data_IF_962092292290
#
_entry.id   IF_962092292290
#
_cell.length_a   1.000
_cell.length_b   1.000
_cell.length_c   1.000
_cell.angle_alpha   90.00
_cell.angle_beta   90.00
_cell.angle_gamma   90.00
#
_symmetry.space_group_name_H-M   'P 1'
#
loop_
_entity.id
_entity.type
_entity.pdbx_description
1 polymer ?
#
# COMPACT_ATOMS: atom_id res chain seq x y z
N UNK A 1 13.72 53.07 -22.58
CA UNK A 1 14.13 51.33 -22.63
C UNK A 1 13.64 50.47 -21.98
N UNK A 2 12.53 50.20 -22.25
CA UNK A 2 11.51 49.15 -21.20
C UNK A 2 11.27 48.23 -21.90
N UNK A 3 11.85 46.70 -22.45
CA UNK A 3 11.85 45.79 -22.88
C UNK A 3 13.11 44.84 -23.10
N UNK A 4 12.88 43.52 -21.73
CA UNK A 4 13.43 42.15 -21.91
C UNK A 4 13.69 41.84 -20.43
N UNK A 5 12.64 42.33 -19.49
CA UNK A 5 12.97 41.59 -17.97
C UNK A 5 11.57 40.64 -18.19
N UNK A 6 10.70 41.03 -18.80
CA UNK A 6 9.67 39.60 -18.49
C UNK A 6 9.20 38.27 -18.82
N UNK A 7 10.59 37.59 -19.77
CA UNK A 7 10.33 36.75 -20.31
C UNK A 7 10.97 35.80 -19.40
N UNK A 8 12.26 36.08 -17.85
CA UNK A 8 13.04 35.44 -17.68
C UNK A 8 11.63 34.87 -16.23
N UNK A 9 11.12 35.95 -15.91
CA UNK A 9 10.20 36.06 -14.17
C UNK A 9 9.36 34.77 -14.84
N UNK A 10 9.00 34.41 -16.56
CA UNK A 10 7.75 33.66 -16.26
C UNK A 10 8.61 32.33 -16.88
N UNK A 11 9.57 31.82 -16.64
CA UNK A 11 10.21 30.86 -16.76
C UNK A 11 10.87 30.21 -15.62
N UNK A 12 11.27 31.01 -15.01
CA UNK A 12 11.54 30.80 -13.71
C UNK A 12 10.62 30.26 -12.22
N UNK A 13 9.33 30.86 -12.66
CA UNK A 13 8.21 30.41 -11.89
C UNK A 13 7.54 29.25 -12.55
N UNK A 14 7.60 28.65 -13.72
CA UNK A 14 7.23 27.78 -14.16
C UNK A 14 8.26 26.37 -13.65
N UNK A 15 9.43 26.67 -13.77
CA UNK A 15 10.41 25.46 -13.07
C UNK A 15 10.03 25.12 -11.83
N UNK A 16 9.86 26.99 -11.14
CA UNK A 16 9.49 26.37 -9.22
C UNK A 16 8.41 25.29 -9.22
N UNK A 17 7.49 25.57 -9.63
CA UNK A 17 6.52 24.33 -9.84
C UNK A 17 6.33 22.79 -10.03
N UNK A 18 7.80 22.65 -11.05
CA UNK A 18 7.71 21.43 -11.19
C UNK A 18 8.09 20.51 -9.60
N UNK A 19 8.75 21.43 -8.68
CA UNK A 19 9.01 20.77 -7.71
C UNK A 19 8.14 20.32 -6.98
N UNK A 20 7.24 20.43 -6.78
CA UNK A 20 6.18 20.09 -5.72
C UNK A 20 4.94 19.29 -5.97
N UNK A 21 6.07 17.96 -7.23
CA UNK A 21 5.12 17.20 -7.77
C UNK A 21 4.93 16.12 -6.40
N UNK A 22 3.87 16.30 -4.90
CA UNK A 22 3.50 15.19 -4.38
C UNK A 22 3.47 13.85 -5.06
N UNK A 23 4.45 12.62 -4.35
CA UNK A 23 3.95 11.12 -4.71
C UNK A 23 3.13 10.79 -3.87
N UNK A 24 1.44 10.88 -4.68
CA UNK A 24 0.43 10.70 -4.29
C UNK A 24 0.49 9.05 -3.91
N UNK A 25 0.98 8.21 -2.88
CA UNK A 25 0.92 7.29 -2.32
C UNK A 25 0.08 6.43 -2.25
N UNK A 26 -0.22 5.24 -3.41
CA UNK A 26 -1.44 4.56 -3.30
C UNK A 26 -1.50 3.47 -1.86
N UNK A 27 -2.79 2.87 -1.88
CA UNK A 27 -3.41 2.32 -0.83
C UNK A 27 -2.36 0.78 -1.39
N UNK A 28 -2.28 -0.57 -0.52
CA UNK A 28 -1.49 -1.03 -0.71
C UNK A 28 -1.78 -1.81 0.47
N UNK A 29 -1.75 -3.61 -0.20
CA UNK A 29 -1.77 -4.61 0.86
C UNK A 29 -0.38 -5.56 1.00
N UNK A 30 0.22 -5.43 2.58
CA UNK A 30 1.25 -5.93 2.47
C UNK A 30 1.29 -7.50 3.13
N UNK A 31 1.58 -8.17 2.29
CA UNK A 31 1.91 -10.30 3.01
C UNK A 31 3.41 -9.75 3.43
N UNK A 32 3.18 -10.25 4.65
CA UNK A 32 4.28 -10.68 5.77
C UNK A 32 3.99 -12.26 5.60
N UNK A 33 5.28 -12.49 4.96
CA UNK A 33 5.19 -14.22 4.64
C UNK A 33 6.70 -14.38 5.35
N UNK A 34 6.78 -15.91 5.60
CA UNK A 34 8.20 -16.67 5.43
C UNK A 34 8.10 -18.05 4.57
N UNK A 35 9.71 -18.47 4.44
CA UNK A 35 9.57 -19.26 3.33
C UNK A 35 9.15 -20.98 4.08
N UNK A 36 9.11 -20.57 5.51
CA UNK A 36 8.43 -22.27 5.96
C UNK A 36 7.00 -21.84 6.44
N UNK A 37 6.17 -20.96 5.95
CA UNK A 37 5.01 -20.93 6.70
C UNK A 37 3.96 -21.47 5.22
N UNK A 38 3.39 -22.35 6.16
CA UNK A 38 2.52 -23.75 5.34
C UNK A 38 0.73 -22.89 4.72
N UNK A 39 0.55 -21.66 5.26
CA UNK A 39 -0.25 -20.68 5.62
C UNK A 39 -0.71 -20.01 4.69
N UNK A 40 1.01 -19.05 4.06
CA UNK A 40 1.16 -18.76 3.44
C UNK A 40 1.22 -19.38 2.19
N UNK A 41 1.60 -20.75 1.77
CA UNK A 41 1.59 -21.00 1.02
C UNK A 41 0.64 -21.60 0.16
N UNK A 42 -1.00 -21.52 1.33
CA UNK A 42 -2.16 -22.13 1.21
C UNK A 42 -2.81 -20.35 0.84
N UNK A 43 -2.23 -19.45 1.17
CA UNK A 43 -2.95 -18.04 0.44
C UNK A 43 -2.65 -18.09 -1.06
N UNK A 44 -0.76 -18.57 -1.10
CA UNK A 44 -1.21 -18.23 -2.69
C UNK A 44 -1.12 -18.89 -3.55
N UNK A 45 -1.75 -20.33 -3.07
CA UNK A 45 -2.53 -21.29 -4.12
C UNK A 45 -3.82 -21.04 -4.32
N UNK A 46 -4.53 -20.65 -3.41
CA UNK A 46 -5.87 -20.74 -3.28
C UNK A 46 -6.36 -18.58 -4.10
N UNK A 47 -5.23 -17.93 -3.10
CA UNK A 47 -5.40 -16.77 -4.13
C UNK A 47 -4.28 -15.78 -4.05
N UNK A 48 -2.91 -15.96 -4.50
CA UNK A 48 -2.22 -14.88 -4.49
C UNK A 48 -1.56 -15.19 -6.13
N UNK A 49 -1.85 -16.16 -6.73
CA UNK A 49 -1.89 -16.79 -8.35
C UNK A 49 -2.79 -15.43 -8.89
N UNK A 50 -4.44 -15.55 -8.45
CA UNK A 50 -4.81 -14.39 -9.36
C UNK A 50 -5.10 -13.32 -8.79
N UNK A 51 -4.78 -12.78 -7.61
CA UNK A 51 -4.84 -11.93 -6.48
C UNK A 51 -5.03 -10.27 -7.92
N UNK A 52 -4.11 -10.12 -8.25
CA UNK A 52 -4.04 -8.90 -9.02
C UNK A 52 -4.59 -8.91 -10.11
N UNK A 53 -5.15 -10.06 -10.49
CA UNK A 53 -6.56 -10.06 -11.75
C UNK A 53 -7.73 -9.19 -10.56
N UNK A 54 -8.15 -9.07 -9.85
CA UNK A 54 -9.06 -8.99 -9.29
C UNK A 54 -9.46 -7.18 -8.96
N UNK A 55 -10.39 -6.84 -8.62
CA UNK A 55 -11.17 -5.39 -8.50
C UNK A 55 -10.43 -4.97 -7.42
N UNK A 56 -10.12 -5.69 -5.93
CA UNK A 56 -9.36 -5.49 -5.11
C UNK A 56 -8.06 -4.93 -5.41
N UNK A 57 -7.30 -5.85 -5.78
CA UNK A 57 -6.18 -5.52 -6.14
C UNK A 57 -5.40 -4.13 -6.93
N UNK A 58 -6.40 -3.36 -7.92
CA UNK A 58 -6.23 -2.41 -8.25
C UNK A 58 -6.70 -1.49 -7.38
N UNK A 59 -6.96 -1.49 -6.63
CA UNK A 59 -7.02 -0.88 -4.74
C UNK A 59 -6.01 -0.96 -3.53
N UNK A 60 -5.69 -2.46 -3.62
CA UNK A 60 -4.66 -2.66 -3.14
C UNK A 60 -3.59 -3.29 -3.58
N UNK A 61 -2.82 -3.02 -4.26
CA UNK A 61 -1.79 -3.79 -4.66
C UNK A 61 -1.15 -4.30 -3.95
N UNK A 62 -0.87 -5.65 -3.96
CA UNK A 62 -0.12 -6.67 -3.43
C UNK A 62 1.46 -6.82 -3.16
N UNK A 63 1.79 -6.31 -1.88
CA UNK A 63 3.18 -6.56 -2.07
C UNK A 63 3.69 -7.50 -1.04
N UNK A 64 4.49 -8.22 -1.40
CA UNK A 64 4.66 -9.71 -0.25
C UNK A 64 6.34 -9.18 0.24
N UNK A 65 6.31 -9.37 1.36
CA UNK A 65 7.74 -9.21 2.48
C UNK A 65 7.93 -10.38 3.26
N UNK A 66 9.52 -10.61 3.46
CA UNK A 66 10.07 -11.29 4.10
C UNK A 66 9.89 -11.37 5.39
N UNK A 67 8.68 -11.46 6.51
CA UNK A 67 9.29 -11.02 7.99
C UNK A 67 11.12 -10.95 8.36
N UNK A 68 11.45 -11.95 8.59
CA UNK A 68 12.67 -11.93 8.66
C UNK A 68 13.83 -11.20 8.17
N UNK A 69 13.46 -10.41 6.64
CA UNK A 69 14.44 -9.17 6.23
C UNK A 69 14.23 -7.96 7.16
N UNK A 70 14.70 -7.05 7.12
CA UNK A 70 14.94 -5.71 7.53
C UNK A 70 13.46 -5.38 6.63
N UNK A 71 12.79 -4.52 7.66
CA UNK A 71 11.58 -3.64 7.37
C UNK A 71 12.34 -2.43 6.19
N UNK A 72 11.56 -2.00 5.24
CA UNK A 72 12.44 -0.97 4.65
C UNK A 72 11.60 0.06 4.70
N UNK A 73 12.93 1.08 4.78
CA UNK A 73 12.71 2.46 5.59
C UNK A 73 11.40 3.26 5.17
N UNK A 74 10.66 3.13 4.39
CA UNK A 74 9.32 3.58 3.84
C UNK A 74 8.54 2.55 4.17
N UNK A 75 7.86 2.00 5.52
CA UNK A 75 7.65 1.01 6.10
C UNK A 75 7.58 0.83 7.29
N UNK A 76 8.81 1.87 8.00
CA UNK A 76 9.03 1.71 9.40
C UNK A 76 7.92 1.95 10.09
N UNK A 77 6.77 2.62 9.85
CA UNK A 77 6.11 3.08 10.76
C UNK A 77 4.73 1.63 11.40
N UNK A 78 4.85 0.71 10.08
CA UNK A 78 4.47 -0.43 10.28
C UNK A 78 5.00 -1.29 11.49
N UNK A 79 4.50 -1.78 12.20
CA UNK A 79 5.01 -2.13 13.49
C UNK A 79 4.57 -3.63 14.00
N UNK A 80 5.17 -4.42 14.85
CA UNK A 80 4.40 -5.87 15.48
C UNK A 80 4.01 -6.73 14.85
N UNK A 81 4.41 -6.60 13.64
CA UNK A 81 3.92 -7.61 12.81
C UNK A 81 5.19 -9.09 13.32
N UNK A 82 4.40 -10.01 13.99
CA UNK A 82 5.22 -11.43 14.58
C UNK A 82 4.38 -12.48 14.36
N UNK A 83 3.62 -12.42 13.41
CA UNK A 83 3.27 -13.86 12.79
C UNK A 83 2.95 -13.96 11.32
N UNK A 84 2.88 -15.10 10.74
CA UNK A 84 2.72 -14.84 9.18
C UNK A 84 1.74 -16.07 8.48
N UNK A 85 0.63 -15.85 7.51
CA UNK A 85 0.49 -14.68 7.00
C UNK A 85 0.09 -13.67 7.80
N UNK A 86 0.38 -12.61 7.62
CA UNK A 86 -0.10 -11.02 8.23
C UNK A 86 -0.39 -9.97 7.32
N UNK A 87 -1.23 -9.83 6.62
CA UNK A 87 -1.77 -8.82 5.74
C UNK A 87 -2.21 -7.37 6.04
N UNK A 88 -1.18 -6.57 6.06
CA UNK A 88 -1.47 -5.46 6.64
C UNK A 88 -1.45 -3.94 5.32
N UNK A 89 -3.17 -3.60 5.81
CA UNK A 89 -3.76 -2.36 4.31
C UNK A 89 -2.98 -1.37 5.05
N UNK A 90 -2.47 -0.83 4.16
CA UNK A 90 -1.72 0.61 4.39
C UNK A 90 -1.98 1.42 3.23
N UNK A 91 -1.85 3.12 3.92
CA UNK A 91 -2.37 4.33 3.27
C UNK A 91 -1.55 5.21 2.94
N UNK A 92 -0.64 5.66 2.16
CA UNK A 92 0.58 6.38 2.99
C UNK A 92 1.29 6.08 3.65
N UNK A 93 1.71 7.14 5.12
CA UNK A 93 2.27 6.79 6.48
C UNK A 93 1.62 6.35 7.27
N UNK A 94 0.35 5.19 6.92
CA UNK A 94 -0.44 4.99 8.24
C UNK A 94 -0.98 3.62 7.72
N UNK A 95 -1.26 2.85 8.82
CA UNK A 95 -1.90 1.49 8.71
C UNK A 95 -3.40 1.85 9.06
N UNK A 96 -4.02 1.22 7.98
CA UNK A 96 -5.54 1.07 8.14
C UNK A 96 -5.72 -0.38 8.87
N UNK A 97 -5.32 -1.26 8.84
CA UNK A 97 -5.76 -2.63 9.91
C UNK A 97 -4.98 -3.79 9.25
N UNK A 98 -5.40 -5.02 9.99
CA UNK A 98 -4.40 -5.94 9.42
C UNK A 98 -5.61 -7.39 9.58
N UNK A 99 -5.12 -8.03 8.86
CA UNK A 99 -5.14 -9.58 8.77
C UNK A 99 -4.54 -10.98 9.43
N UNK A 100 -4.98 -11.55 10.20
CA UNK A 100 -3.49 -12.09 10.70
C UNK A 100 -3.98 -13.39 10.69
N UNK A 101 -3.02 -14.16 10.16
CA UNK A 101 -3.30 -15.72 9.58
C UNK A 101 -3.99 -15.69 8.23
N UNK A 102 -4.39 -16.94 7.52
CA UNK A 102 -5.71 -17.29 6.59
C UNK A 102 -5.78 -18.89 6.96
N UNK A 103 -7.21 -18.80 7.05
CA UNK A 103 -7.93 -19.76 7.23
C UNK A 103 -8.55 -20.43 6.13
N UNK A 104 -9.52 -19.56 5.05
CA UNK A 104 -10.01 -20.05 3.68
C UNK A 104 -9.88 -18.62 3.14
N UNK A 105 -10.52 -19.00 1.54
CA UNK A 105 -10.89 -17.51 0.98
C UNK A 105 -12.26 -16.67 1.15
N UNK A 106 -13.40 -17.42 2.10
CA UNK A 106 -14.29 -16.40 1.94
C UNK A 106 -13.77 -15.98 3.41
N UNK A 107 -13.17 -16.38 4.83
CA UNK A 107 -12.76 -15.31 5.68
C UNK A 107 -12.09 -14.22 5.09
N UNK A 108 -10.64 -14.11 3.94
CA UNK A 108 -9.93 -13.41 3.79
C UNK A 108 -10.19 -12.23 2.87
N UNK A 109 -11.36 -12.62 2.33
CA UNK A 109 -12.24 -11.88 1.40
C UNK A 109 -13.04 -10.93 2.52
N UNK A 110 -13.96 -11.71 3.03
CA UNK A 110 -14.45 -10.92 4.37
C UNK A 110 -14.09 -10.15 4.98
N UNK A 111 -12.86 -10.12 5.71
CA UNK A 111 -11.79 -9.50 6.54
C UNK A 111 -11.37 -8.15 5.40
N UNK A 112 -10.94 -8.54 4.39
CA UNK A 112 -10.67 -7.45 3.30
C UNK A 112 -11.49 -6.07 3.00
N UNK A 113 -12.95 -6.70 2.46
CA UNK A 113 -13.41 -5.86 2.35
C UNK A 113 -14.28 -5.16 3.70
N UNK A 114 -13.91 -5.48 4.65
CA UNK A 114 -14.15 -4.57 6.22
C UNK A 114 -12.78 -3.18 6.40
N UNK A 115 -11.78 -4.25 6.34
CA UNK A 115 -10.59 -2.99 6.07
C UNK A 115 -10.77 -2.09 4.60
N UNK A 116 -11.57 -2.65 3.44
CA UNK A 116 -11.44 -1.59 2.36
C UNK A 116 -12.82 -0.54 2.71
N UNK A 117 -13.39 -0.98 2.87
CA UNK A 117 -14.81 0.07 3.65
C UNK A 117 -13.87 1.40 4.87
N UNK A 118 -13.22 0.70 5.99
CA UNK A 118 -12.64 1.56 6.42
C UNK A 118 -11.54 2.13 5.96
N UNK A 119 -11.26 2.23 4.52
CA UNK A 119 -10.17 3.03 3.82
C UNK A 119 -10.92 3.69 3.33
N UNK A 120 -12.05 3.13 2.71
CA UNK A 120 -12.87 4.77 1.93
C UNK A 120 -13.72 5.41 2.81
N UNK A 121 -13.91 5.42 4.02
CA UNK A 121 -14.33 5.78 5.31
C UNK A 121 -13.39 6.80 5.69
N UNK A 122 -12.16 6.57 5.50
CA UNK A 122 -10.99 7.52 5.69
C UNK A 122 -10.67 8.68 4.52
N UNK A 123 -10.91 7.99 3.38
CA UNK A 123 -10.43 8.88 2.24
C UNK A 123 -11.70 9.77 2.27
N UNK A 124 -13.06 9.41 2.81
CA UNK A 124 -14.23 10.48 2.66
C UNK A 124 -14.10 11.57 3.87
N UNK A 125 -13.19 11.48 4.51
CA UNK A 125 -12.78 12.38 5.81
C UNK A 125 -11.68 13.58 5.95
N UNK A 126 -10.91 13.38 4.73
CA UNK A 126 -9.71 14.14 4.03
C UNK A 126 -10.13 15.02 3.12
#
# INVERSE_FOLDING_TARGET
>A
MARRIFPIIFGAFLVMAALFVSEARAAELLMYKSPLCPWCKAWEKDIGSFYGKTDEAKMLPLRRLDIKKPVPKNLAYVKGVVYTPTFVVVDGKREVGRIVGYVSEDFFWGYLDGLMKKLHKIKKRK
#
